data_IF_349822437994
#
_entry.id   IF_349822437994
#
_cell.length_a   1.000
_cell.length_b   1.000
_cell.length_c   1.000
_cell.angle_alpha   90.00
_cell.angle_beta   90.00
_cell.angle_gamma   90.00
#
_symmetry.space_group_name_H-M   'P 1'
#
loop_
_entity.id
_entity.type
_entity.pdbx_description
1 polymer ?
#
# COMPACT_ATOMS: atom_id res chain seq x y z
N UNK A 1 -69.64 26.03 -8.34
CA UNK A 1 -68.59 25.07 -8.75
C UNK A 1 -67.58 25.90 -8.32
N UNK A 2 -66.54 24.77 -7.56
CA UNK A 2 -65.30 25.05 -7.46
C UNK A 2 -64.37 24.53 -7.90
N UNK A 3 -63.33 24.48 -8.16
CA UNK A 3 -62.29 23.68 -8.78
C UNK A 3 -61.81 23.72 -7.89
N UNK A 4 -61.04 22.18 -7.78
CA UNK A 4 -60.14 21.31 -6.98
C UNK A 4 -58.48 21.95 -7.58
N UNK A 5 -58.47 22.31 -7.03
CA UNK A 5 -56.28 22.07 -6.42
C UNK A 5 -55.67 21.33 -7.07
N UNK A 6 -54.69 20.89 -7.92
CA UNK A 6 -54.25 19.34 -7.79
C UNK A 6 -53.17 18.91 -6.11
N UNK A 7 -53.23 17.51 -6.37
CA UNK A 7 -52.74 16.75 -4.92
C UNK A 7 -51.21 16.77 -5.21
N UNK A 8 -50.84 17.84 -4.24
CA UNK A 8 -48.85 17.65 -4.15
C UNK A 8 -48.54 16.51 -3.10
N UNK A 9 -47.25 15.36 -3.66
CA UNK A 9 -46.64 15.11 -2.28
C UNK A 9 -46.55 13.92 -3.02
N UNK A 10 -45.82 13.16 -3.78
CA UNK A 10 -45.44 11.21 -3.69
C UNK A 10 -44.20 11.51 -2.78
N UNK A 11 -44.23 11.23 -1.52
CA UNK A 11 -43.68 11.34 -0.20
C UNK A 11 -43.29 10.13 -0.85
N UNK A 12 -41.77 10.01 -1.42
CA UNK A 12 -40.90 8.61 -1.39
C UNK A 12 -40.69 8.47 0.24
N UNK A 13 -41.41 7.62 0.87
CA UNK A 13 -40.68 7.04 2.28
C UNK A 13 -39.61 5.78 1.90
N UNK A 14 -38.51 6.56 2.92
CA UNK A 14 -37.40 5.51 2.71
C UNK A 14 -37.47 4.85 3.76
N UNK A 15 -37.94 3.53 2.69
CA UNK A 15 -37.93 1.97 4.00
C UNK A 15 -36.78 2.01 4.74
N UNK A 16 -37.35 2.07 6.04
CA UNK A 16 -36.16 1.90 7.02
C UNK A 16 -35.73 0.10 7.05
N UNK A 17 -34.16 0.61 6.57
CA UNK A 17 -33.47 -0.58 6.96
C UNK A 17 -34.14 -1.73 7.94
N UNK A 18 -33.98 -3.00 7.45
CA UNK A 18 -34.14 -4.13 8.58
C UNK A 18 -33.31 -3.67 9.64
N UNK A 19 -33.60 -4.56 10.62
CA UNK A 19 -32.79 -4.23 12.08
C UNK A 19 -32.44 -5.66 12.29
N UNK A 20 -31.05 -5.88 12.07
CA UNK A 20 -30.56 -7.15 11.58
C UNK A 20 -29.81 -7.34 12.88
N UNK A 21 -30.16 -6.80 13.94
CA UNK A 21 -29.41 -6.94 15.36
C UNK A 21 -28.18 -6.82 15.47
N UNK A 22 -27.26 -7.51 16.01
CA UNK A 22 -25.70 -7.12 16.18
C UNK A 22 -25.31 -7.99 15.79
N UNK A 23 -24.39 -7.33 14.24
CA UNK A 23 -23.86 -7.95 13.10
C UNK A 23 -22.45 -8.72 13.78
N UNK A 24 -22.20 -9.81 13.05
CA UNK A 24 -20.96 -10.92 14.10
C UNK A 24 -19.61 -10.03 13.77
N UNK A 25 -19.13 -9.76 14.77
CA UNK A 25 -17.69 -9.19 14.71
C UNK A 25 -16.67 -10.64 14.94
N UNK A 26 -15.24 -9.93 13.88
CA UNK A 26 -14.51 -11.15 13.97
C UNK A 26 -13.75 -10.85 15.25
N UNK A 27 -13.48 -12.02 16.17
CA UNK A 27 -12.45 -12.20 17.41
C UNK A 27 -11.45 -12.01 17.01
N UNK A 28 -10.95 -10.84 17.45
CA UNK A 28 -9.28 -10.68 17.50
C UNK A 28 -8.22 -11.38 18.80
N UNK A 29 -9.08 -12.07 19.62
CA UNK A 29 -8.53 -12.06 20.93
C UNK A 29 -6.89 -13.30 20.91
N UNK A 30 -7.22 -13.88 19.79
CA UNK A 30 -5.91 -14.88 19.26
C UNK A 30 -4.75 -14.42 18.89
N UNK A 31 -4.80 -12.77 18.33
CA UNK A 31 -3.62 -11.84 18.46
C UNK A 31 -3.57 -11.01 19.78
N UNK A 32 -4.29 -9.73 20.38
CA UNK A 32 -4.41 -9.29 21.21
C UNK A 32 -5.84 -9.28 22.55
N UNK A 33 -6.50 -9.44 23.47
CA UNK A 33 -7.04 -9.67 23.96
C UNK A 33 -7.82 -8.48 23.71
N UNK A 34 -7.18 -6.86 24.13
CA UNK A 34 -7.90 -5.71 23.86
C UNK A 34 -6.53 -4.97 23.11
N UNK A 35 -6.93 -3.32 22.55
CA UNK A 35 -5.63 -2.48 22.30
C UNK A 35 -5.28 -1.58 23.42
N UNK A 36 -5.61 -2.17 24.86
CA UNK A 36 -4.98 -1.70 25.87
C UNK A 36 -4.52 -2.98 26.63
N UNK A 37 -4.51 -4.12 26.27
CA UNK A 37 -3.46 -5.05 26.68
C UNK A 37 -1.85 -5.27 27.01
N UNK A 38 -1.34 -5.56 28.33
CA UNK A 38 -0.35 -5.35 28.38
C UNK A 38 0.80 -5.88 27.32
N UNK A 39 0.40 -6.77 26.82
CA UNK A 39 1.41 -7.26 25.88
C UNK A 39 1.49 -6.82 24.46
N UNK A 40 0.45 -6.01 24.09
CA UNK A 40 1.01 -5.12 23.19
C UNK A 40 1.87 -3.81 23.41
N UNK A 41 1.89 -3.39 24.62
CA UNK A 41 2.99 -2.30 24.96
C UNK A 41 4.48 -2.80 24.78
N UNK A 42 4.46 -4.49 25.36
CA UNK A 42 5.75 -5.07 25.73
C UNK A 42 5.98 -5.81 24.51
N UNK A 43 5.45 -6.15 23.48
CA UNK A 43 5.96 -6.48 21.76
C UNK A 43 5.72 -5.55 21.61
N UNK A 44 5.64 -4.34 21.45
CA UNK A 44 6.10 -2.85 20.82
C UNK A 44 7.59 -2.44 21.44
N UNK A 45 7.87 -2.70 22.69
CA UNK A 45 9.07 -2.40 23.25
C UNK A 45 10.50 -3.36 22.95
N UNK A 46 9.47 -4.88 22.84
CA UNK A 46 10.59 -5.99 22.78
C UNK A 46 10.80 -5.67 21.10
N UNK A 47 10.19 -5.81 20.11
CA UNK A 47 10.43 -5.32 18.74
C UNK A 47 11.42 -4.46 18.39
N UNK A 48 11.03 -3.46 19.44
CA UNK A 48 12.20 -1.78 19.30
C UNK A 48 13.64 -2.35 19.30
N UNK A 49 13.84 -3.08 20.89
CA UNK A 49 14.95 -3.57 21.50
C UNK A 49 15.21 -4.31 20.41
N UNK A 50 14.99 -5.41 20.10
CA UNK A 50 15.19 -6.44 19.15
C UNK A 50 15.64 -6.02 17.80
N UNK A 51 15.15 -4.85 17.09
CA UNK A 51 16.05 -4.67 16.14
C UNK A 51 16.93 -3.82 16.08
N UNK A 52 17.11 -2.87 17.51
CA UNK A 52 18.08 -2.32 17.77
C UNK A 52 19.85 -3.44 17.99
N UNK A 53 18.94 -4.49 18.57
CA UNK A 53 19.76 -5.21 19.08
C UNK A 53 20.48 -6.32 17.63
N UNK A 54 19.46 -6.65 16.59
CA UNK A 54 19.78 -7.40 15.61
C UNK A 54 20.60 -6.53 14.43
N UNK A 55 20.51 -4.95 14.83
CA UNK A 55 21.04 -3.86 13.83
C UNK A 55 22.53 -3.91 14.43
N UNK A 56 23.02 -3.69 15.67
CA UNK A 56 24.06 -3.58 16.60
C UNK A 56 24.83 -4.67 16.01
N UNK A 57 24.17 -5.71 16.15
CA UNK A 57 24.84 -7.09 16.08
C UNK A 57 25.29 -6.93 14.26
N UNK A 58 24.79 -6.94 13.47
CA UNK A 58 24.46 -7.52 12.25
C UNK A 58 25.16 -6.48 11.05
N UNK A 59 24.70 -5.44 11.46
CA UNK A 59 24.68 -4.19 10.47
C UNK A 59 26.48 -4.42 9.75
N UNK A 60 26.76 -4.01 8.80
CA UNK A 60 27.95 -4.08 8.60
C UNK A 60 28.86 -5.32 8.39
N UNK A 61 28.13 -6.26 8.41
CA UNK A 61 29.12 -7.93 8.62
C UNK A 61 28.49 -9.06 7.81
N UNK A 62 26.98 -8.90 7.25
CA UNK A 62 26.55 -9.88 6.81
C UNK A 62 27.07 -10.12 5.52
N UNK A 63 27.43 -8.99 4.94
CA UNK A 63 28.58 -9.68 3.87
C UNK A 63 29.69 -10.56 4.00
N UNK A 64 30.77 -10.58 5.10
CA UNK A 64 31.72 -10.73 5.32
C UNK A 64 31.21 -12.35 5.94
N UNK A 65 30.29 -12.49 6.61
CA UNK A 65 29.46 -13.65 7.18
C UNK A 65 29.27 -14.70 5.96
N UNK A 66 28.66 -14.16 5.26
CA UNK A 66 27.73 -14.87 3.81
C UNK A 66 28.43 -16.12 3.34
N UNK A 67 29.25 -16.35 3.75
CA UNK A 67 29.57 -17.93 3.55
C UNK A 67 29.67 -18.96 4.22
N UNK A 68 29.46 -18.18 5.79
CA UNK A 68 29.02 -19.43 7.10
C UNK A 68 27.37 -19.43 7.21
N UNK A 69 27.47 -20.29 7.07
CA UNK A 69 25.59 -20.50 6.96
C UNK A 69 25.16 -20.82 8.36
N UNK A 70 25.75 -21.24 9.20
CA UNK A 70 25.54 -21.10 10.93
C UNK A 70 25.28 -19.78 10.96
N UNK A 71 26.27 -19.24 11.25
CA UNK A 71 26.09 -17.54 11.41
C UNK A 71 25.11 -17.22 10.74
N UNK A 72 24.80 -17.23 9.49
CA UNK A 72 24.09 -16.59 8.83
C UNK A 72 21.95 -17.12 9.06
N UNK A 73 22.06 -18.52 9.45
CA UNK A 73 21.00 -19.10 10.00
C UNK A 73 20.48 -18.53 11.41
N UNK A 74 21.20 -17.93 12.08
CA UNK A 74 21.54 -17.70 13.26
C UNK A 74 20.90 -15.59 12.94
N UNK A 75 21.75 -15.15 12.15
CA UNK A 75 21.08 -13.68 11.67
C UNK A 75 19.53 -13.89 11.00
N UNK A 76 19.14 -14.83 9.89
CA UNK A 76 17.93 -14.37 9.40
C UNK A 76 16.68 -15.42 10.77
N UNK A 77 17.24 -16.15 11.71
CA UNK A 77 15.86 -16.74 12.42
C UNK A 77 15.50 -15.06 13.53
N UNK A 78 16.32 -15.02 13.91
CA UNK A 78 16.23 -13.54 14.42
C UNK A 78 15.59 -12.32 13.76
N UNK A 79 15.83 -11.74 12.83
CA UNK A 79 14.68 -11.42 11.91
C UNK A 79 13.97 -12.07 11.45
N UNK A 80 13.73 -13.55 11.52
CA UNK A 80 12.35 -13.79 11.28
C UNK A 80 11.24 -14.03 12.41
N UNK A 81 11.72 -14.09 13.49
CA UNK A 81 11.73 -14.21 14.79
C UNK A 81 10.44 -12.49 15.03
N UNK A 82 11.59 -11.37 15.03
CA UNK A 82 11.23 -10.02 14.82
C UNK A 82 10.08 -9.84 13.75
N UNK A 83 10.13 -10.15 12.35
CA UNK A 83 9.28 -10.00 11.63
C UNK A 83 7.83 -10.49 12.04
N UNK A 84 8.01 -11.60 12.26
CA UNK A 84 6.36 -12.48 13.04
C UNK A 84 5.98 -11.05 13.88
N UNK A 85 6.66 -11.09 15.14
CA UNK A 85 5.88 -9.86 16.22
C UNK A 85 5.38 -8.93 15.43
N UNK A 86 6.61 -8.29 14.51
CA UNK A 86 5.81 -6.65 13.96
C UNK A 86 4.75 -7.05 13.36
N UNK A 87 4.27 -8.35 12.39
CA UNK A 87 3.17 -8.65 11.90
C UNK A 87 1.96 -8.63 12.48
N UNK A 88 2.40 -9.33 13.43
CA UNK A 88 1.31 -10.01 14.70
C UNK A 88 0.52 -8.37 14.67
N UNK A 89 2.00 -7.74 15.27
CA UNK A 89 0.95 -6.09 15.94
C UNK A 89 0.41 -5.45 14.93
N UNK A 90 0.37 -5.02 13.74
CA UNK A 90 0.73 -4.67 12.50
C UNK A 90 -0.70 -5.13 11.88
N UNK A 91 -1.09 -6.77 12.01
CA UNK A 91 -2.27 -7.49 11.69
C UNK A 91 -3.44 -6.98 12.72
N UNK A 92 -3.22 -7.02 13.98
CA UNK A 92 -4.50 -6.70 14.78
C UNK A 92 -4.38 -5.31 14.66
N UNK A 93 -3.44 -4.46 14.87
CA UNK A 93 -4.23 -3.11 14.31
C UNK A 93 -4.81 -2.34 13.15
N UNK A 94 -4.71 -2.82 11.86
CA UNK A 94 -5.23 -3.59 10.52
C UNK A 94 -7.06 -3.73 11.02
N UNK A 95 -6.74 -4.86 11.46
CA UNK A 95 -8.16 -5.95 11.58
C UNK A 95 -9.07 -4.68 12.12
N UNK A 96 -8.58 -4.39 13.89
CA UNK A 96 -9.64 -3.77 14.18
C UNK A 96 -9.61 -2.52 13.45
N UNK A 97 -9.13 -2.06 13.16
CA UNK A 97 -9.45 -0.55 12.31
C UNK A 97 -10.09 -1.00 10.99
N UNK A 98 -9.84 -2.04 10.42
CA UNK A 98 -11.07 -2.43 9.25
C UNK A 98 -12.46 -2.40 9.78
N UNK A 99 -12.85 -3.27 11.12
CA UNK A 99 -13.77 -3.40 11.08
C UNK A 99 -15.07 -2.15 12.12
N UNK A 100 -14.19 -1.41 12.24
CA UNK A 100 -15.09 0.25 12.08
C UNK A 100 -14.12 0.93 11.72
N UNK A 101 -13.79 1.48 10.94
CA UNK A 101 -13.09 2.82 10.40
C UNK A 101 -13.58 4.18 10.64
N UNK A 102 -14.51 4.50 11.40
CA UNK A 102 -15.45 5.62 11.98
C UNK A 102 -14.99 6.04 13.23
N UNK A 103 -14.75 5.00 13.69
CA UNK A 103 -14.12 4.88 15.33
C UNK A 103 -13.01 5.31 15.58
N UNK A 104 -12.63 6.80 16.22
CA UNK A 104 -11.82 7.14 16.36
C UNK A 104 -10.71 6.99 17.42
N UNK A 105 -11.03 5.81 17.99
CA UNK A 105 -10.10 5.16 19.02
C UNK A 105 -9.73 4.26 18.47
N UNK A 106 -10.17 3.60 17.36
CA UNK A 106 -9.25 2.41 16.48
C UNK A 106 -8.51 3.11 15.39
N UNK A 107 -9.12 4.22 14.85
CA UNK A 107 -8.07 5.09 13.63
C UNK A 107 -6.83 5.33 14.96
N UNK A 108 -6.95 5.80 15.97
CA UNK A 108 -5.56 6.32 16.97
C UNK A 108 -5.03 5.26 17.05
N UNK A 109 -5.35 3.92 17.69
CA UNK A 109 -4.40 2.88 17.82
C UNK A 109 -3.81 2.56 16.46
N UNK A 110 -4.47 2.15 15.62
CA UNK A 110 -3.83 2.46 14.13
C UNK A 110 -2.56 2.69 13.84
N UNK A 111 -3.26 4.25 13.66
CA UNK A 111 -2.17 5.15 13.76
C UNK A 111 -0.89 5.12 14.50
N UNK A 112 -1.01 5.09 15.91
CA UNK A 112 0.09 4.73 16.51
C UNK A 112 0.79 3.91 16.61
N UNK A 113 0.44 2.39 16.65
CA UNK A 113 1.15 0.89 15.89
C UNK A 113 1.98 1.32 14.55
N UNK A 114 1.41 1.83 13.77
CA UNK A 114 1.83 2.07 12.03
C UNK A 114 3.12 3.49 12.80
N UNK A 115 3.06 4.05 13.27
CA UNK A 115 4.20 5.09 13.50
C UNK A 115 5.06 4.14 14.48
N UNK A 116 5.20 3.61 15.02
CA UNK A 116 6.23 2.47 15.93
C UNK A 116 7.11 1.57 15.09
N UNK A 117 5.72 0.75 14.41
CA UNK A 117 6.45 -0.39 13.38
C UNK A 117 7.07 0.50 12.20
N UNK A 118 6.89 1.60 11.89
CA UNK A 118 7.63 2.10 10.19
C UNK A 118 8.88 2.80 11.23
N UNK A 119 9.21 3.39 12.74
CA UNK A 119 10.48 3.52 13.08
C UNK A 119 10.94 2.15 13.40
N UNK A 120 10.46 1.20 13.97
CA UNK A 120 11.41 0.12 13.73
C UNK A 120 11.45 -0.64 13.10
N UNK A 121 10.92 -0.59 12.08
CA UNK A 121 11.37 -1.28 10.36
C UNK A 121 12.51 -0.49 9.80
N UNK A 122 12.96 0.22 9.70
CA UNK A 122 13.67 1.56 9.15
C UNK A 122 15.11 1.23 9.83
N UNK A 123 15.31 0.57 11.27
CA UNK A 123 16.34 0.25 11.96
C UNK A 123 16.52 -1.17 11.33
N UNK A 124 15.66 -2.17 10.20
CA UNK A 124 15.87 -3.15 10.09
C UNK A 124 16.49 -3.15 8.31
N UNK A 125 16.34 -2.20 7.84
CA UNK A 125 16.53 -1.71 6.13
C UNK A 125 17.72 -2.16 5.56
N UNK A 126 18.86 -2.39 6.60
CA UNK A 126 20.29 -3.12 6.16
C UNK A 126 20.52 -4.39 6.01
N UNK A 127 19.11 -5.46 6.64
CA UNK A 127 19.02 -6.78 7.00
C UNK A 127 19.22 -7.32 5.17
N UNK A 128 18.37 -6.88 4.52
CA UNK A 128 17.90 -7.69 3.39
C UNK A 128 18.58 -6.79 2.13
N UNK A 129 18.95 -5.79 2.54
CA UNK A 129 20.74 -4.63 1.57
C UNK A 129 22.00 -5.62 1.79
N UNK A 130 22.21 -6.06 3.18
CA UNK A 130 23.31 -6.63 2.84
C UNK A 130 23.25 -8.05 2.52
N UNK A 131 22.06 -8.63 2.85
CA UNK A 131 21.82 -9.92 2.23
C UNK A 131 22.08 -9.73 0.58
N UNK A 132 21.28 -8.88 0.05
CA UNK A 132 22.07 -8.87 -1.38
C UNK A 132 22.79 -8.50 -2.00
N UNK A 133 24.34 -8.52 -0.86
CA UNK A 133 25.01 -7.87 -0.95
C UNK A 133 26.10 -9.01 -1.20
N UNK A 134 26.04 -10.13 -0.31
CA UNK A 134 26.45 -11.14 -0.66
C UNK A 134 26.91 -12.13 -1.85
N UNK A 135 27.82 -12.61 -2.36
CA UNK A 135 28.15 -12.82 -3.48
C UNK A 135 27.67 -13.98 -3.76
N UNK A 136 27.21 -14.83 -4.92
CA UNK A 136 26.54 -15.75 -4.92
C UNK A 136 26.95 -17.55 -4.15
N UNK A 137 28.37 -17.70 -5.18
CA UNK A 137 29.01 -18.32 -4.80
C UNK A 137 29.29 -18.63 -2.95
N UNK A 138 29.47 -17.40 -2.19
CA UNK A 138 29.30 -17.35 -0.89
C UNK A 138 28.43 -17.80 -0.31
N UNK A 139 26.48 -17.46 -0.53
CA UNK A 139 25.65 -17.78 -0.32
C UNK A 139 25.41 -19.01 -0.83
N UNK A 140 25.49 -19.31 -1.77
CA UNK A 140 25.78 -21.39 -2.39
C UNK A 140 26.29 -22.20 -1.38
N UNK A 141 27.71 -21.64 -0.96
CA UNK A 141 28.42 -22.38 0.57
C UNK A 141 27.38 -22.19 1.41
N UNK A 142 26.68 -20.97 1.91
CA UNK A 142 25.91 -20.60 3.33
C UNK A 142 24.68 -21.92 3.28
N UNK A 143 24.16 -22.15 2.06
CA UNK A 143 22.52 -22.17 2.21
C UNK A 143 23.22 -24.12 2.15
N UNK A 144 23.84 -24.68 2.05
CA UNK A 144 24.20 -26.32 2.59
C UNK A 144 24.08 -26.57 4.10
N UNK A 145 23.87 -25.46 5.15
CA UNK A 145 23.98 -25.33 6.05
C UNK A 145 22.28 -25.72 6.30
N UNK A 146 22.44 -26.95 7.14
CA UNK A 146 20.63 -27.41 7.80
C UNK A 146 19.89 -26.76 8.07
N UNK A 147 20.32 -25.25 8.67
CA UNK A 147 19.52 -24.71 9.72
C UNK A 147 19.44 -23.32 8.80
N UNK A 148 19.83 -22.98 7.79
CA UNK A 148 19.50 -22.45 6.81
C UNK A 148 18.95 -22.47 5.20
N UNK A 149 18.80 -23.29 4.68
CA UNK A 149 18.22 -24.81 3.67
C UNK A 149 16.86 -24.10 3.59
N UNK A 150 16.23 -24.18 4.93
CA UNK A 150 14.63 -23.73 4.80
C UNK A 150 14.21 -22.46 3.81
N UNK A 151 15.55 -21.74 4.13
CA UNK A 151 15.29 -20.02 4.09
C UNK A 151 15.58 -20.04 2.57
N UNK A 152 15.97 -20.78 1.60
CA UNK A 152 16.30 -20.84 0.54
C UNK A 152 15.36 -20.38 -0.85
N UNK A 153 13.91 -20.42 -0.68
CA UNK A 153 12.60 -19.32 -1.20
C UNK A 153 12.97 -18.09 -1.16
N UNK A 154 13.03 -17.74 0.67
CA UNK A 154 13.30 -16.24 0.70
C UNK A 154 14.14 -15.44 -0.03
N UNK A 155 15.30 -16.58 0.29
CA UNK A 155 16.62 -15.87 -0.59
C UNK A 155 16.46 -15.58 -2.02
N UNK A 156 15.90 -16.59 -2.52
CA UNK A 156 15.76 -16.75 -4.13
C UNK A 156 14.62 -15.28 -4.43
N UNK A 157 13.61 -15.10 -3.72
CA UNK A 157 12.71 -13.84 -3.72
C UNK A 157 13.36 -12.69 -3.73
N UNK A 158 14.67 -12.74 -2.28
CA UNK A 158 15.22 -11.53 -1.80
C UNK A 158 16.12 -11.03 -3.55
N UNK A 159 16.63 -11.94 -3.74
CA UNK A 159 17.59 -12.14 -4.84
C UNK A 159 17.05 -11.40 -5.98
N UNK A 160 15.72 -11.57 -6.70
CA UNK A 160 15.20 -11.38 -7.86
C UNK A 160 15.40 -9.59 -8.21
N UNK A 161 15.88 -9.08 -7.42
CA UNK A 161 15.07 -7.84 -7.30
C UNK A 161 16.99 -7.56 -7.50
N UNK A 162 17.59 -8.24 -7.25
CA UNK A 162 19.45 -7.84 -6.99
C UNK A 162 19.92 -7.55 -8.96
N UNK A 163 19.86 -7.97 -9.71
CA UNK A 163 19.76 -7.74 -11.18
C UNK A 163 19.91 -6.60 -11.25
N UNK A 164 18.58 -5.83 -10.67
CA UNK A 164 17.85 -4.84 -10.94
C UNK A 164 17.99 -3.88 -10.09
N UNK A 165 19.10 -3.89 -9.39
CA UNK A 165 19.49 -2.76 -8.32
C UNK A 165 20.75 -1.68 -8.93
N UNK A 166 20.64 -0.63 -8.63
CA UNK A 166 21.56 0.27 -9.43
C UNK A 166 22.95 0.79 -8.31
N UNK A 167 23.88 0.92 -8.74
CA UNK A 167 24.88 1.57 -7.81
C UNK A 167 24.17 2.29 -6.78
N UNK A 168 25.02 2.06 -5.33
CA UNK A 168 23.88 3.64 -4.34
C UNK A 168 24.14 4.52 -4.55
N UNK A 169 25.07 5.40 -5.06
CA UNK A 169 24.32 6.58 -5.94
C UNK A 169 23.80 6.99 -6.65
N UNK A 170 23.19 5.74 -7.95
CA UNK A 170 22.42 6.06 -8.45
C UNK A 170 20.75 5.64 -8.10
N UNK A 171 20.98 4.64 -7.32
CA UNK A 171 19.67 4.47 -6.41
C UNK A 171 19.69 5.83 -5.54
N UNK A 172 19.92 6.21 -4.84
CA UNK A 172 20.19 7.48 -4.08
C UNK A 172 19.51 8.85 -4.79
N UNK A 173 19.52 8.98 -5.92
CA UNK A 173 19.35 9.87 -7.13
C UNK A 173 18.08 9.75 -7.54
N UNK A 174 17.87 8.09 -7.77
CA UNK A 174 16.71 8.24 -8.66
C UNK A 174 15.68 8.16 -7.38
N UNK A 175 16.25 7.76 -6.25
CA UNK A 175 14.55 7.99 -5.03
C UNK A 175 14.75 9.45 -4.80
N UNK A 176 15.78 10.88 -4.82
CA UNK A 176 15.34 12.24 -4.68
C UNK A 176 14.94 12.81 -5.46
N UNK A 177 15.18 12.32 -7.03
CA UNK A 177 14.57 12.95 -8.49
C UNK A 177 12.84 12.81 -8.22
N UNK A 178 12.51 10.89 -8.00
CA UNK A 178 11.61 10.30 -8.16
C UNK A 178 10.12 11.18 -7.54
N UNK A 179 10.42 12.47 -6.38
CA UNK A 179 9.33 13.32 -6.09
C UNK A 179 9.21 14.53 -7.08
N UNK A 180 10.62 14.95 -7.75
CA UNK A 180 9.83 15.95 -8.60
C UNK A 180 9.97 15.30 -10.13
N UNK A 181 9.69 14.07 -10.23
CA UNK A 181 9.63 13.54 -11.53
C UNK A 181 8.52 12.84 -11.67
N UNK A 182 8.66 11.33 -11.37
CA UNK A 182 7.28 10.64 -11.47
C UNK A 182 6.12 11.06 -10.62
N UNK A 183 6.30 11.49 -9.19
CA UNK A 183 5.64 11.95 -7.99
C UNK A 183 5.04 13.23 -8.47
N UNK A 184 5.26 14.33 -9.13
CA UNK A 184 5.00 15.48 -9.54
C UNK A 184 3.91 15.39 -10.46
N UNK A 185 4.09 14.67 -11.24
CA UNK A 185 3.04 13.90 -12.95
C UNK A 185 2.32 13.49 -12.22
N UNK A 186 2.53 12.44 -11.22
CA UNK A 186 1.20 11.91 -10.46
C UNK A 186 0.47 12.72 -9.84
N UNK A 187 1.17 13.45 -9.24
CA UNK A 187 0.21 14.95 -8.42
C UNK A 187 -0.80 15.68 -9.31
N UNK A 188 -0.36 15.93 -10.21
CA UNK A 188 -0.70 16.84 -11.27
C UNK A 188 -1.93 16.09 -12.23
N UNK A 189 -1.57 15.11 -12.44
CA UNK A 189 -2.73 13.83 -12.83
C UNK A 189 -3.89 13.82 -11.41
N UNK A 190 -4.07 13.63 -10.22
CA UNK A 190 -4.74 13.96 -9.29
C UNK A 190 -5.32 15.21 -8.72
N UNK A 191 -4.59 15.97 -9.21
CA UNK A 191 -5.34 17.40 -8.73
C UNK A 191 -5.94 17.71 -9.58
N UNK A 192 -5.78 17.30 -11.23
CA UNK A 192 -6.40 17.85 -12.35
C UNK A 192 -7.90 16.48 -12.51
N UNK A 193 -8.00 15.47 -12.24
CA UNK A 193 -8.88 15.10 -11.88
C UNK A 193 -10.09 15.10 -10.91
N UNK A 194 -9.59 15.16 -9.73
CA UNK A 194 -10.49 15.96 -8.32
C UNK A 194 -10.75 17.28 -9.07
N UNK A 195 -10.47 18.08 -9.90
CA UNK A 195 -10.73 18.97 -10.31
C UNK A 195 -11.96 19.18 -11.23
N UNK A 196 -11.96 18.68 -12.19
CA UNK A 196 -12.96 18.21 -12.98
C UNK A 196 -14.49 18.30 -12.62
N UNK A 197 -15.40 18.94 -13.37
CA UNK A 197 -16.52 19.02 -12.98
C UNK A 197 -17.44 18.45 -14.41
N UNK A 198 -18.23 17.73 -14.44
CA UNK A 198 -19.26 17.12 -15.41
C UNK A 198 -20.36 17.91 -15.58
N UNK A 199 -20.98 18.22 -16.54
CA UNK A 199 -22.49 18.75 -16.94
C UNK A 199 -23.04 17.63 -17.34
N UNK A 200 -24.02 17.16 -16.64
CA UNK A 200 -24.59 15.61 -17.16
C UNK A 200 -26.02 16.52 -16.98
N UNK A 201 -26.70 15.78 -18.52
CA UNK A 201 -27.89 16.38 -19.03
C UNK A 201 -29.15 15.67 -17.80
N UNK A 202 -30.15 16.52 -17.80
CA UNK A 202 -31.26 16.15 -16.15
C UNK A 202 -30.30 16.53 -14.76
N UNK A 203 -29.50 16.99 -15.19
CA UNK A 203 -29.09 17.35 -13.42
C UNK A 203 -28.62 18.47 -13.47
N UNK A 204 -29.19 19.10 -12.48
CA UNK A 204 -28.89 20.66 -12.66
C UNK A 204 -27.11 21.14 -11.60
N UNK A 205 -26.68 20.39 -11.26
CA UNK A 205 -25.27 20.44 -10.76
C UNK A 205 -24.23 20.16 -11.22
N UNK A 206 -23.52 20.36 -11.96
CA UNK A 206 -21.92 20.03 -12.41
C UNK A 206 -21.94 18.28 -10.95
N UNK A 207 -21.01 17.65 -11.55
CA UNK A 207 -21.21 16.32 -10.54
C UNK A 207 -19.83 16.65 -10.57
N UNK A 208 -19.15 15.85 -9.96
CA UNK A 208 -17.56 14.94 -9.56
C UNK A 208 -17.57 13.67 -10.22
N UNK A 209 -16.30 13.20 -10.26
CA UNK A 209 -16.17 12.12 -10.95
C UNK A 209 -16.67 10.75 -10.86
N UNK A 210 -16.87 10.66 -9.31
CA UNK A 210 -17.60 9.23 -8.78
C UNK A 210 -19.22 9.32 -8.88
N UNK A 211 -19.58 10.29 -8.79
CA UNK A 211 -20.99 10.56 -9.08
C UNK A 211 -21.78 10.22 -10.49
N UNK A 212 -21.04 10.67 -11.01
CA UNK A 212 -20.69 10.83 -13.23
C UNK A 212 -20.93 9.27 -13.60
N UNK A 213 -19.39 8.82 -12.62
CA UNK A 213 -19.30 7.04 -13.30
C UNK A 213 -20.85 6.34 -12.76
N UNK A 214 -20.96 6.87 -11.08
CA UNK A 214 -21.87 6.18 -11.04
C UNK A 214 -23.16 5.81 -12.02
N UNK A 215 -23.55 6.68 -12.64
CA UNK A 215 -24.93 6.81 -13.62
C UNK A 215 -24.30 5.28 -14.66
N UNK A 216 -23.30 5.30 -14.86
CA UNK A 216 -22.51 4.59 -15.79
C UNK A 216 -23.86 2.77 -15.41
N UNK A 217 -23.74 2.87 -14.35
CA UNK A 217 -24.40 1.50 -13.81
C UNK A 217 -26.10 1.47 -13.76
N UNK A 218 -26.45 2.70 -14.04
CA UNK A 218 -28.15 2.85 -13.63
C UNK A 218 -28.93 1.79 -14.52
N UNK A 219 -30.04 1.52 -14.08
CA UNK A 219 -30.94 0.70 -14.92
C UNK A 219 -31.38 1.42 -16.27
N UNK A 220 -31.43 2.41 -16.03
CA UNK A 220 -31.72 3.52 -17.21
C UNK A 220 -31.22 3.89 -18.41
N UNK A 221 -30.92 3.37 -19.39
CA UNK A 221 -30.61 3.65 -20.57
C UNK A 221 -30.00 5.43 -20.85
N UNK A 222 -30.75 5.39 -20.75
CA UNK A 222 -30.74 7.27 -20.90
C UNK A 222 -29.83 7.85 -19.70
N UNK A 223 -29.78 7.44 -18.38
CA UNK A 223 -28.85 8.20 -17.72
C UNK A 223 -27.23 7.30 -17.66
N UNK A 224 -27.19 6.16 -17.93
CA UNK A 224 -26.27 6.01 -18.63
C UNK A 224 -25.39 6.57 -20.02
N UNK A 225 -26.63 6.87 -21.04
CA UNK A 225 -25.53 7.63 -22.01
C UNK A 225 -25.46 9.12 -21.28
N UNK A 226 -25.99 9.81 -20.54
CA UNK A 226 -25.73 11.04 -20.40
C UNK A 226 -24.61 11.05 -19.30
N UNK A 227 -24.31 10.20 -18.42
CA UNK A 227 -23.42 10.09 -17.90
C UNK A 227 -21.69 9.62 -18.79
N UNK A 228 -22.10 8.66 -19.72
CA UNK A 228 -21.08 8.50 -20.60
C UNK A 228 -20.53 9.98 -21.38
N UNK A 229 -21.71 10.79 -22.16
CA UNK A 229 -21.28 12.09 -23.11
C UNK A 229 -20.99 12.87 -22.50
N UNK A 230 -20.72 13.08 -21.15
CA UNK A 230 -20.41 14.20 -19.97
C UNK A 230 -19.31 13.73 -20.30
N UNK A 231 -18.90 12.64 -19.38
CA UNK A 231 -17.37 11.61 -19.42
C UNK A 231 -16.30 12.55 -20.69
N UNK A 232 -17.48 11.94 -21.78
CA UNK A 232 -16.40 11.94 -22.83
C UNK A 232 -15.97 13.09 -23.73
N UNK A 233 -17.18 14.39 -22.87
CA UNK A 233 -16.90 15.48 -23.71
C UNK A 233 -15.48 15.92 -22.56
N UNK A 234 -15.89 16.05 -21.37
CA UNK A 234 -14.85 16.59 -20.37
C UNK A 234 -13.11 15.81 -20.55
N UNK A 235 -13.31 14.85 -20.70
CA UNK A 235 -12.35 14.31 -20.99
C UNK A 235 -11.28 14.28 -22.15
N UNK A 236 -12.47 14.42 -23.26
CA UNK A 236 -11.63 15.15 -24.64
C UNK A 236 -11.31 16.48 -24.37
N UNK A 237 -11.88 17.50 -23.53
CA UNK A 237 -11.34 18.54 -23.72
C UNK A 237 -9.62 18.78 -22.72
N UNK A 238 -9.53 17.63 -22.45
CA UNK A 238 -8.26 17.04 -21.40
C UNK A 238 -7.70 16.38 -21.96
N UNK A 239 -7.87 15.86 -23.36
CA UNK A 239 -6.71 14.91 -24.12
C UNK A 239 -5.56 15.31 -24.15
N UNK A 240 -5.45 16.77 -24.50
CA UNK A 240 -3.72 16.78 -24.60
C UNK A 240 -2.99 16.74 -23.38
N UNK A 241 -3.38 17.49 -21.99
CA UNK A 241 -2.81 17.46 -20.70
C UNK A 241 -2.66 15.83 -20.39
N UNK A 242 -3.50 15.31 -20.36
CA UNK A 242 -3.84 13.85 -20.38
C UNK A 242 -2.23 12.55 -20.70
N UNK A 243 -2.50 12.81 -22.62
CA UNK A 243 -1.51 12.51 -23.21
C UNK A 243 -0.59 13.02 -22.26
N UNK A 244 0.22 14.12 -22.51
CA UNK A 244 1.18 14.74 -22.10
C UNK A 244 1.64 13.56 -20.66
N UNK A 245 0.88 13.98 -19.81
CA UNK A 245 1.36 13.44 -18.59
C UNK A 245 1.33 11.62 -18.33
N UNK A 246 0.18 11.24 -19.18
CA UNK A 246 1.12 9.59 -19.63
C UNK A 246 2.10 9.69 -20.36
N UNK A 247 2.63 9.77 -21.72
CA UNK A 247 3.83 9.59 -22.17
C UNK A 247 4.56 10.12 -21.30
N UNK A 248 4.68 10.96 -20.11
CA UNK A 248 6.03 11.40 -19.50
C UNK A 248 5.66 10.49 -18.29
N UNK A 249 5.18 9.55 -17.77
CA UNK A 249 5.14 8.25 -17.01
C UNK A 249 6.00 7.73 -17.54
N UNK A 250 5.01 7.31 -18.68
CA UNK A 250 5.68 6.30 -19.22
C UNK A 250 6.91 6.69 -19.80
N UNK A 251 7.53 7.49 -20.25
CA UNK A 251 9.19 7.37 -20.30
C UNK A 251 10.25 7.53 -19.03
N UNK A 252 9.24 8.05 -18.14
CA UNK A 252 10.34 7.86 -16.79
C UNK A 252 10.54 6.42 -16.28
N UNK A 253 8.90 5.55 -16.29
CA UNK A 253 9.21 4.26 -16.22
C UNK A 253 10.63 3.17 -17.04
N UNK A 254 10.24 3.94 -19.00
CA UNK A 254 10.96 3.21 -19.45
C UNK A 254 12.24 3.44 -18.91
N UNK A 255 12.58 4.71 -18.32
CA UNK A 255 14.58 5.09 -18.07
C UNK A 255 14.36 4.72 -17.12
N UNK A 256 13.78 4.56 -15.88
CA UNK A 256 13.96 3.23 -14.76
C UNK A 256 14.39 1.56 -15.02
N UNK A 257 13.44 1.45 -15.92
CA UNK A 257 13.30 0.15 -16.39
C UNK A 257 14.43 -0.41 -16.85
N UNK A 258 15.30 0.42 -17.86
CA UNK A 258 16.42 0.28 -18.56
C UNK A 258 17.80 0.83 -17.62
N UNK A 259 17.89 1.52 -17.19
CA UNK A 259 18.64 1.73 -15.97
C UNK A 259 19.16 0.34 -15.41
N UNK A 260 17.67 0.08 -14.52
CA UNK A 260 17.78 -1.52 -13.83
C UNK A 260 17.89 -2.75 -14.59
N UNK A 261 17.79 -2.87 -15.95
CA UNK A 261 17.89 -3.60 -17.03
C UNK A 261 17.07 -4.45 -16.86
N UNK A 262 15.76 -4.22 -16.79
CA UNK A 262 14.40 -4.36 -17.31
C UNK A 262 14.40 -5.01 -18.77
N UNK A 263 13.52 -6.27 -19.39
CA UNK A 263 13.55 -6.08 -20.90
C UNK A 263 12.45 -5.68 -21.24
N UNK A 264 11.24 -6.19 -20.46
CA UNK A 264 9.52 -5.84 -20.61
C UNK A 264 9.13 -5.05 -19.25
N UNK A 265 8.38 -4.35 -19.90
CA UNK A 265 7.25 -3.19 -18.64
C UNK A 265 6.59 -4.23 -17.77
N UNK A 266 6.33 -5.38 -18.37
CA UNK A 266 5.81 -6.53 -17.10
C UNK A 266 6.50 -7.35 -16.75
N UNK A 267 8.12 -7.71 -16.54
CA UNK A 267 9.31 -7.77 -15.38
C UNK A 267 9.68 -7.04 -14.18
#
# INVERSE_FOLDING_TARGET
MQHPSPKKDLAMTSATAPDLGQMPEWDLSDLYAAPTAPEVARDIEKGAADAKALKTRWQGKLVAAGSDGAMLAQAVKAYEDLSDLLGKLGSYAGLLYAANQTDPVRAKFYGDISEKLTSISSDLLFFELELNKIDDADLARALQHPDLVRYKPWFDDLRKEKPYQLDEKIEQLFHEKGQTARGSWNRLFNETMSGLRFEVPGIDEPQTLEPTLNLMSDPKPEKRQAGAEALAKVFTGNLRLFTLITNTLAKDKEISDRWRGFKDVAD
#
